data_IF_321701100601
#
_entry.id   IF_321701100601
#
_cell.length_a   1.000
_cell.length_b   1.000
_cell.length_c   1.000
_cell.angle_alpha   90.00
_cell.angle_beta   90.00
_cell.angle_gamma   90.00
#
_symmetry.space_group_name_H-M   'P 1'
#
loop_
_entity.id
_entity.type
_entity.pdbx_description
1 polymer ?
#
# COMPACT_ATOMS: atom_id res chain seq x y z
N UNK A 1 26.28 -32.41 21.86
CA UNK A 1 24.75 -31.67 21.63
C UNK A 1 24.64 -30.38 20.83
N UNK A 2 24.15 -30.47 20.20
CA UNK A 2 24.23 -29.44 18.69
C UNK A 2 22.59 -28.54 18.96
N UNK A 3 22.97 -27.55 19.41
CA UNK A 3 21.18 -26.38 19.55
C UNK A 3 21.48 -26.07 18.54
N UNK A 4 19.85 -26.47 17.83
CA UNK A 4 19.81 -25.12 16.92
C UNK A 4 18.58 -24.11 17.46
N UNK A 5 19.20 -22.84 16.42
CA UNK A 5 18.74 -21.55 16.87
C UNK A 5 17.53 -21.72 16.13
N UNK A 6 16.17 -21.41 16.15
CA UNK A 6 14.81 -21.53 15.47
C UNK A 6 15.25 -19.65 15.01
N UNK A 7 15.48 -19.35 13.95
CA UNK A 7 14.97 -18.05 13.18
C UNK A 7 13.20 -18.06 13.55
N UNK A 8 13.14 -17.26 14.19
CA UNK A 8 11.22 -16.65 13.92
C UNK A 8 11.00 -15.71 12.98
N UNK A 9 10.74 -16.61 11.84
CA UNK A 9 9.82 -15.63 10.69
C UNK A 9 9.04 -13.89 11.26
N UNK A 10 9.76 -12.91 11.07
CA UNK A 10 8.90 -11.71 11.36
C UNK A 10 7.56 -11.90 10.09
N UNK A 11 6.60 -11.80 10.80
CA UNK A 11 5.04 -11.29 10.53
C UNK A 11 5.24 -10.39 9.08
N UNK A 12 5.09 -10.12 7.77
CA UNK A 12 4.93 -9.37 7.10
C UNK A 12 3.87 -8.72 7.48
N UNK A 13 4.05 -7.41 7.43
CA UNK A 13 2.50 -6.84 7.65
C UNK A 13 2.02 -6.95 5.98
N UNK A 14 0.63 -7.19 5.50
CA UNK A 14 0.28 -7.09 4.35
C UNK A 14 0.16 -5.89 3.75
N UNK A 15 1.11 -5.58 2.74
CA UNK A 15 0.74 -4.66 1.67
C UNK A 15 -0.39 -4.62 1.27
N UNK A 16 -1.32 -3.35 1.36
CA UNK A 16 -2.69 -3.38 1.16
C UNK A 16 -2.19 -2.55 -0.51
N UNK A 17 -2.22 -3.50 -1.77
CA UNK A 17 -2.04 -3.50 -3.03
C UNK A 17 -2.99 -2.49 -3.47
N UNK A 18 -2.68 -1.26 -3.60
CA UNK A 18 -3.90 -0.15 -4.37
C UNK A 18 -3.91 -0.14 -5.68
N UNK A 19 -5.12 -1.30 -5.55
CA UNK A 19 -5.34 -1.61 -7.43
C UNK A 19 -5.96 -0.41 -7.52
N UNK A 20 -5.18 0.27 -8.83
CA UNK A 20 -5.69 1.38 -9.63
C UNK A 20 -6.51 0.93 -10.20
N UNK A 21 -7.96 1.08 -10.23
CA UNK A 21 -9.34 0.55 -11.45
C UNK A 21 -8.56 1.80 -11.97
N UNK A 22 -8.79 0.95 -13.21
CA UNK A 22 -8.68 2.31 -14.96
C UNK A 22 -9.47 3.00 -14.34
N UNK A 23 -9.98 4.52 -15.02
CA UNK A 23 -11.04 4.85 -15.34
C UNK A 23 -11.72 4.36 -16.44
N UNK A 24 -13.87 4.40 -16.53
CA UNK A 24 -14.05 4.13 -17.04
C UNK A 24 -14.06 4.41 -18.48
N UNK A 25 -13.56 3.50 -19.81
CA UNK A 25 -13.39 4.02 -20.94
C UNK A 25 -14.72 4.89 -21.57
N UNK A 26 -14.39 6.32 -21.90
CA UNK A 26 -15.27 7.10 -22.56
C UNK A 26 -14.96 6.55 -24.31
N UNK A 27 -17.02 5.44 -23.81
CA UNK A 27 -17.11 5.42 -25.45
C UNK A 27 -17.39 6.34 -26.02
N UNK A 28 -16.82 7.02 -27.01
CA UNK A 28 -17.28 7.44 -28.31
C UNK A 28 -18.13 6.78 -29.32
N UNK A 29 -19.28 7.39 -28.75
CA UNK A 29 -20.14 7.16 -29.71
C UNK A 29 -20.34 7.67 -30.75
N UNK A 30 -19.96 6.76 -31.76
CA UNK A 30 -20.17 7.03 -33.27
C UNK A 30 -21.37 8.01 -33.68
N UNK A 31 -20.95 9.24 -34.15
CA UNK A 31 -21.88 9.85 -34.71
C UNK A 31 -22.30 9.30 -35.70
N UNK A 32 -23.72 8.54 -35.79
CA UNK A 32 -24.24 8.14 -36.90
C UNK A 32 -25.34 9.46 -37.30
N UNK A 33 -25.29 9.59 -38.27
CA UNK A 33 -25.73 10.47 -38.98
C UNK A 33 -27.00 10.22 -39.20
N UNK A 34 -28.20 10.68 -38.14
CA UNK A 34 -29.46 10.57 -37.73
C UNK A 34 -30.60 10.93 -39.11
N UNK A 35 -30.78 9.47 -39.41
CA UNK A 35 -32.20 9.62 -40.09
C UNK A 35 -32.77 10.41 -39.45
N UNK A 36 -33.60 11.30 -39.84
CA UNK A 36 -34.31 12.42 -39.40
C UNK A 36 -35.84 11.36 -39.01
N UNK A 37 -35.87 10.95 -38.11
CA UNK A 37 -37.05 10.08 -37.48
C UNK A 37 -38.15 10.75 -36.27
N UNK A 38 -37.56 12.59 -36.47
CA UNK A 38 -38.64 13.11 -35.73
C UNK A 38 -39.96 13.43 -35.99
N UNK A 39 -40.71 13.66 -34.64
CA UNK A 39 -41.78 13.56 -34.89
C UNK A 39 -42.43 14.53 -36.18
N UNK A 40 -41.58 15.57 -36.97
CA UNK A 40 -41.96 16.16 -37.97
C UNK A 40 -42.44 15.50 -39.16
N UNK A 41 -41.76 14.53 -39.10
CA UNK A 41 -42.09 13.24 -40.05
C UNK A 41 -43.54 13.07 -40.36
N UNK A 42 -43.63 12.71 -39.57
CA UNK A 42 -45.23 12.35 -39.54
C UNK A 42 -46.11 13.34 -39.59
N UNK A 43 -45.79 15.12 -39.94
CA UNK A 43 -46.42 15.68 -40.49
C UNK A 43 -46.94 15.68 -41.87
N UNK A 44 -48.09 15.97 -42.25
CA UNK A 44 -48.40 15.24 -42.97
C UNK A 44 -48.46 16.01 -44.66
N UNK A 45 -47.48 16.13 -45.62
CA UNK A 45 -46.56 16.72 -46.94
C UNK A 45 -47.90 17.08 -47.11
N UNK A 46 -47.72 18.31 -47.91
CA UNK A 46 -48.56 19.23 -48.55
C UNK A 46 -49.09 18.60 -49.74
N UNK A 47 -50.08 18.61 -50.07
CA UNK A 47 -50.28 18.36 -51.86
C UNK A 47 -49.61 18.87 -52.67
N UNK A 48 -48.66 18.45 -53.55
CA UNK A 48 -48.28 19.24 -54.92
C UNK A 48 -49.21 19.58 -55.97
N UNK A 49 -49.97 18.25 -55.72
CA UNK A 49 -51.01 18.75 -57.02
C UNK A 49 -52.01 19.32 -56.43
N UNK A 50 -52.72 20.44 -57.41
CA UNK A 50 -53.68 21.41 -57.23
C UNK A 50 -54.58 20.34 -56.97
N UNK A 51 -56.02 20.43 -56.25
CA UNK A 51 -56.97 19.41 -55.83
C UNK A 51 -57.59 19.42 -57.33
N UNK A 52 -57.96 18.32 -57.57
CA UNK A 52 -58.15 17.83 -58.82
C UNK A 52 -59.98 18.66 -58.58
N UNK A 53 -59.91 19.67 -59.12
CA UNK A 53 -60.91 21.14 -59.04
C UNK A 53 -62.10 20.51 -59.62
N UNK A 54 -62.66 19.40 -59.81
CA UNK A 54 -63.87 18.79 -60.85
C UNK A 54 -64.91 18.68 -59.70
N UNK A 55 -65.09 18.69 -58.91
CA UNK A 55 -65.98 18.20 -57.49
C UNK A 55 -66.84 19.80 -57.29
N UNK A 56 -65.89 20.98 -57.13
CA UNK A 56 -65.87 22.32 -56.15
C UNK A 56 -66.64 23.20 -57.06
N UNK A 57 -66.77 23.06 -58.56
CA UNK A 57 -67.39 23.85 -59.78
C UNK A 57 -68.82 23.73 -59.76
N UNK A 58 -69.50 22.68 -59.08
CA UNK A 58 -70.95 22.68 -59.35
C UNK A 58 -71.15 22.94 -57.77
N UNK A 59 -71.23 23.98 -57.22
CA UNK A 59 -71.87 24.21 -55.47
C UNK A 59 -72.51 25.63 -55.81
N UNK A 60 -73.37 25.55 -55.22
CA UNK A 60 -73.84 26.88 -54.91
C UNK A 60 -73.31 27.81 -54.72
N UNK A 61 -73.63 29.02 -54.01
CA UNK A 61 -73.26 30.13 -54.09
C UNK A 61 -73.04 29.95 -52.06
N UNK A 62 -74.41 29.52 -51.66
CA UNK A 62 -74.82 29.46 -50.70
C UNK A 62 -73.86 28.40 -49.37
N UNK A 63 -73.41 27.21 -50.36
CA UNK A 63 -72.60 26.15 -50.03
C UNK A 63 -71.18 26.48 -50.08
N UNK A 64 -70.68 27.64 -51.07
CA UNK A 64 -68.98 27.71 -50.92
C UNK A 64 -68.77 28.36 -50.09
N UNK A 65 -69.94 29.38 -49.14
CA UNK A 65 -70.00 30.72 -48.51
C UNK A 65 -69.69 29.77 -47.60
N UNK A 66 -70.07 28.47 -47.01
CA UNK A 66 -70.63 27.89 -45.63
C UNK A 66 -68.56 27.37 -45.79
N UNK A 67 -68.68 26.78 -47.09
CA UNK A 67 -67.29 25.90 -46.70
C UNK A 67 -66.07 26.95 -46.25
N UNK A 68 -66.04 28.04 -47.11
CA UNK A 68 -65.14 28.57 -46.62
C UNK A 68 -64.89 29.41 -45.29
N UNK A 69 -66.19 29.67 -44.50
CA UNK A 69 -66.48 30.23 -43.37
C UNK A 69 -65.66 28.55 -42.22
N UNK A 70 -66.60 27.55 -42.82
CA UNK A 70 -66.23 26.56 -42.04
C UNK A 70 -64.13 26.24 -41.80
N UNK A 71 -63.80 26.57 -43.22
CA UNK A 71 -62.76 26.64 -43.56
C UNK A 71 -61.57 27.47 -42.33
N UNK A 72 -62.07 28.57 -42.21
CA UNK A 72 -61.49 29.95 -41.51
C UNK A 72 -61.81 29.88 -40.22
N UNK A 73 -62.40 28.85 -39.66
CA UNK A 73 -63.10 28.51 -38.31
C UNK A 73 -62.09 27.45 -38.00
N UNK A 74 -61.72 26.22 -38.76
CA UNK A 74 -60.64 25.80 -38.43
C UNK A 74 -59.27 26.02 -38.71
N UNK A 75 -58.89 27.30 -39.35
CA UNK A 75 -58.27 27.61 -39.32
C UNK A 75 -57.77 28.50 -37.68
N UNK A 76 -58.13 29.19 -37.42
CA UNK A 76 -58.37 29.85 -35.82
C UNK A 76 -58.61 28.62 -34.77
N UNK A 77 -59.13 27.68 -34.92
CA UNK A 77 -59.28 26.56 -33.93
C UNK A 77 -57.47 26.03 -34.10
N UNK A 78 -57.07 25.85 -34.83
CA UNK A 78 -55.30 24.85 -34.88
C UNK A 78 -54.67 26.16 -34.80
N UNK A 79 -54.70 27.21 -35.16
CA UNK A 79 -53.51 28.15 -34.50
C UNK A 79 -54.00 28.65 -33.00
N UNK A 80 -55.13 28.89 -32.44
CA UNK A 80 -55.54 28.78 -31.13
C UNK A 80 -54.65 27.56 -30.35
N UNK A 81 -55.18 26.53 -30.41
CA UNK A 81 -54.65 25.24 -29.87
C UNK A 81 -53.28 25.45 -29.58
N UNK A 82 -52.67 25.53 -31.07
CA UNK A 82 -51.49 25.14 -30.73
C UNK A 82 -50.07 26.74 -30.59
N UNK A 83 -51.37 27.79 -30.03
CA UNK A 83 -50.78 28.91 -29.78
C UNK A 83 -50.73 28.59 -28.21
N UNK A 84 -51.83 28.03 -27.40
CA UNK A 84 -52.33 27.65 -26.11
C UNK A 84 -51.78 26.29 -25.97
N UNK A 85 -50.97 25.55 -26.94
CA UNK A 85 -49.97 24.28 -26.05
C UNK A 85 -48.98 24.96 -25.15
N UNK A 86 -49.10 24.35 -23.64
CA UNK A 86 -48.11 24.92 -22.58
C UNK A 86 -46.78 24.07 -23.52
N UNK A 87 -45.39 24.26 -22.88
CA UNK A 87 -43.96 24.05 -22.62
C UNK A 87 -44.07 22.99 -22.44
N UNK A 88 -44.77 21.78 -21.90
CA UNK A 88 -44.96 20.55 -21.52
C UNK A 88 -45.75 19.54 -22.88
N UNK A 89 -46.33 20.00 -23.48
CA UNK A 89 -47.28 19.73 -24.91
C UNK A 89 -45.98 18.95 -25.57
N UNK A 90 -45.63 17.62 -25.70
CA UNK A 90 -45.28 17.03 -26.73
C UNK A 90 -45.11 17.36 -28.28
N UNK A 91 -44.40 17.32 -29.18
CA UNK A 91 -44.46 17.33 -30.59
C UNK A 91 -45.10 16.69 -31.21
N UNK A 92 -45.21 15.44 -30.69
CA UNK A 92 -45.78 14.26 -31.56
C UNK A 92 -47.39 14.52 -31.12
N UNK A 93 -47.99 15.39 -30.26
CA UNK A 93 -49.63 15.97 -30.13
C UNK A 93 -49.83 16.45 -31.17
N UNK A 94 -48.74 17.40 -31.44
CA UNK A 94 -49.15 19.17 -31.70
C UNK A 94 -49.29 18.81 -33.68
N UNK A 95 -48.47 17.52 -33.85
CA UNK A 95 -48.92 17.17 -34.74
C UNK A 95 -49.66 16.37 -35.31
N UNK A 96 -49.98 15.79 -34.98
CA UNK A 96 -51.55 14.87 -34.79
C UNK A 96 -52.64 15.80 -34.77
N UNK A 97 -52.79 16.95 -33.87
CA UNK A 97 -53.36 17.98 -33.86
C UNK A 97 -53.64 18.84 -35.42
N UNK A 98 -52.49 18.73 -36.04
CA UNK A 98 -51.84 19.92 -37.16
C UNK A 98 -52.74 19.20 -38.39
N UNK A 99 -51.73 17.26 -38.02
CA UNK A 99 -52.58 16.71 -39.61
C UNK A 99 -54.23 16.55 -39.64
N UNK A 100 -54.97 16.40 -38.17
CA UNK A 100 -56.43 16.80 -38.55
C UNK A 100 -56.78 18.08 -38.82
N UNK A 101 -56.23 19.06 -38.90
CA UNK A 101 -56.70 20.08 -39.52
C UNK A 101 -56.14 21.10 -40.40
N UNK A 102 -55.13 19.41 -40.96
CA UNK A 102 -54.96 19.96 -42.50
C UNK A 102 -55.80 19.16 -43.25
N UNK A 103 -56.28 17.34 -42.82
CA UNK A 103 -57.35 16.74 -43.16
C UNK A 103 -58.61 17.33 -43.78
N UNK A 104 -59.18 18.15 -42.17
CA UNK A 104 -60.45 18.93 -42.58
C UNK A 104 -59.86 20.39 -43.84
N UNK A 105 -59.14 20.31 -43.96
CA UNK A 105 -59.15 21.87 -45.04
C UNK A 105 -58.95 21.64 -46.29
N UNK A 106 -57.92 20.14 -46.54
CA UNK A 106 -57.87 19.69 -47.84
C UNK A 106 -59.75 19.04 -47.92
N UNK A 107 -60.16 18.20 -47.75
CA UNK A 107 -61.64 18.44 -47.64
C UNK A 107 -62.74 19.29 -48.21
N UNK A 108 -62.01 20.63 -47.04
CA UNK A 108 -62.84 21.88 -47.59
C UNK A 108 -62.11 22.54 -48.45
N UNK A 109 -61.39 21.87 -49.48
CA UNK A 109 -60.66 22.63 -50.94
C UNK A 109 -60.33 23.80 -50.30
N UNK A 110 -59.65 24.78 -49.10
CA UNK A 110 -58.92 25.24 -49.03
C UNK A 110 -57.43 25.83 -48.90
N UNK A 111 -57.03 27.10 -49.46
CA UNK A 111 -55.93 27.31 -49.47
C UNK A 111 -55.15 27.08 -47.98
N UNK A 112 -54.20 26.71 -47.52
CA UNK A 112 -53.90 26.81 -46.26
C UNK A 112 -52.15 26.88 -46.37
N UNK A 113 -51.41 27.23 -47.26
CA UNK A 113 -50.20 27.44 -47.65
C UNK A 113 -49.33 27.93 -46.67
N UNK A 114 -49.95 29.19 -46.63
CA UNK A 114 -49.22 30.25 -45.45
C UNK A 114 -48.99 29.20 -43.89
N UNK A 115 -50.37 28.76 -43.58
CA UNK A 115 -50.84 28.21 -42.61
C UNK A 115 -49.60 26.89 -42.34
N UNK A 116 -49.32 26.51 -42.85
CA UNK A 116 -49.05 24.92 -43.17
C UNK A 116 -47.41 25.28 -42.89
N UNK A 117 -46.76 26.38 -43.65
CA UNK A 117 -45.60 26.53 -43.15
C UNK A 117 -44.78 27.77 -41.83
N UNK A 118 -46.50 27.97 -41.54
CA UNK A 118 -46.02 28.56 -40.15
C UNK A 118 -46.03 27.56 -38.58
N UNK A 119 -46.79 26.72 -39.47
CA UNK A 119 -47.22 25.43 -38.00
C UNK A 119 -45.94 24.35 -38.49
N UNK A 120 -45.56 24.57 -39.34
CA UNK A 120 -44.14 23.40 -39.88
C UNK A 120 -43.02 24.12 -38.67
N UNK A 121 -43.00 25.39 -39.25
CA UNK A 121 -41.68 26.19 -38.48
C UNK A 121 -41.97 25.79 -37.31
N UNK A 122 -42.94 26.45 -36.42
CA UNK A 122 -43.47 25.54 -34.87
C UNK A 122 -42.96 24.97 -34.49
N UNK A 123 -43.60 23.90 -35.15
CA UNK A 123 -43.64 22.14 -34.76
C UNK A 123 -42.14 21.98 -34.76
N UNK A 124 -41.20 22.30 -35.85
CA UNK A 124 -40.10 22.60 -35.99
C UNK A 124 -38.70 23.00 -34.65
N UNK A 125 -39.63 24.47 -34.06
CA UNK A 125 -39.02 25.19 -33.46
C UNK A 125 -38.78 24.36 -32.05
N UNK A 126 -40.44 24.12 -31.64
CA UNK A 126 -40.74 22.97 -30.62
C UNK A 126 -39.98 21.89 -30.32
N UNK A 127 -39.81 20.76 -31.66
CA UNK A 127 -38.98 19.86 -31.70
C UNK A 127 -37.34 19.89 -31.53
N UNK A 128 -36.72 21.39 -31.59
CA UNK A 128 -35.31 22.03 -31.17
C UNK A 128 -35.21 22.33 -29.75
N UNK A 129 -36.69 22.86 -29.12
CA UNK A 129 -36.34 23.52 -28.07
C UNK A 129 -36.43 21.99 -26.96
N UNK A 130 -37.24 21.00 -27.38
CA UNK A 130 -37.73 19.35 -26.76
C UNK A 130 -36.09 19.39 -26.20
N UNK A 131 -35.47 18.74 -27.48
CA UNK A 131 -34.12 18.36 -28.02
C UNK A 131 -32.86 19.30 -26.69
N UNK A 132 -32.78 20.52 -27.04
CA UNK A 132 -31.89 21.15 -26.73
C UNK A 132 -32.25 21.48 -25.15
N UNK A 133 -33.44 21.13 -24.21
CA UNK A 133 -34.21 21.16 -23.13
C UNK A 133 -33.22 19.95 -22.59
N UNK A 134 -33.41 18.53 -22.92
CA UNK A 134 -32.79 17.32 -22.54
C UNK A 134 -31.30 17.31 -22.48
N UNK A 135 -30.50 18.04 -23.58
CA UNK A 135 -29.48 17.96 -24.13
C UNK A 135 -28.63 19.08 -22.92
N UNK A 136 -29.40 20.42 -22.14
CA UNK A 136 -29.27 21.07 -21.13
C UNK A 136 -29.43 20.47 -19.99
N UNK A 137 -30.38 19.32 -19.59
CA UNK A 137 -30.44 18.48 -18.69
C UNK A 137 -29.60 17.23 -18.27
N UNK A 138 -29.12 16.78 -19.66
CA UNK A 138 -27.61 16.00 -18.88
C UNK A 138 -26.36 16.49 -19.01
N UNK A 139 -26.37 17.70 -19.24
CA UNK A 139 -25.19 18.09 -19.15
C UNK A 139 -25.07 18.82 -17.60
N UNK A 140 -26.03 19.54 -17.30
CA UNK A 140 -26.06 19.68 -15.64
C UNK A 140 -26.02 18.97 -14.90
N UNK A 141 -26.68 17.30 -15.31
CA UNK A 141 -26.44 16.10 -14.30
C UNK A 141 -24.88 15.44 -14.44
N UNK A 142 -24.30 15.53 -15.68
CA UNK A 142 -23.03 15.63 -15.78
C UNK A 142 -22.15 16.61 -15.14
N UNK A 143 -22.46 17.91 -15.33
CA UNK A 143 -21.76 18.62 -14.20
C UNK A 143 -21.67 18.53 -13.00
N UNK A 144 -22.64 18.18 -12.15
CA UNK A 144 -23.17 17.89 -10.93
C UNK A 144 -22.54 16.37 -10.68
N UNK A 145 -22.10 15.52 -11.45
CA UNK A 145 -21.52 14.61 -11.04
C UNK A 145 -20.09 14.62 -11.12
N UNK A 146 -19.29 15.12 -12.15
CA UNK A 146 -18.50 15.59 -12.33
C UNK A 146 -18.06 16.76 -10.99
N UNK A 147 -18.82 17.36 -10.37
CA UNK A 147 -18.34 18.42 -9.59
C UNK A 147 -17.93 17.35 -7.84
N UNK A 148 -19.11 16.83 -7.81
CA UNK A 148 -19.14 15.37 -6.77
C UNK A 148 -17.70 14.46 -6.64
N UNK A 149 -17.74 14.29 -8.03
CA UNK A 149 -16.50 13.37 -8.09
C UNK A 149 -14.95 14.29 -7.43
N UNK A 150 -14.79 15.42 -8.19
CA UNK A 150 -13.83 15.96 -7.65
C UNK A 150 -13.37 16.11 -6.02
N UNK A 151 -14.47 16.69 -5.41
CA UNK A 151 -14.57 17.17 -3.88
C UNK A 151 -14.07 15.66 -3.62
N UNK A 152 -14.39 14.08 -4.26
CA UNK A 152 -14.16 13.20 -3.71
C UNK A 152 -12.74 13.27 -3.85
N UNK A 153 -12.09 13.47 -4.82
CA UNK A 153 -10.69 13.05 -5.28
C UNK A 153 -9.94 14.04 -4.24
N UNK A 154 -10.64 15.27 -4.52
CA UNK A 154 -9.90 16.52 -3.68
C UNK A 154 -9.49 15.53 -1.73
N UNK A 155 -10.34 15.23 -1.20
CA UNK A 155 -10.22 14.61 -0.01
C UNK A 155 -9.78 13.43 0.10
N UNK A 156 -9.48 12.38 -0.78
CA UNK A 156 -8.84 11.53 -0.87
C UNK A 156 -6.98 11.51 -1.26
N UNK A 157 -6.96 12.90 -2.27
CA UNK A 157 -5.98 13.07 -2.12
C UNK A 157 -5.17 13.70 -1.13
N UNK A 158 -5.83 14.18 -0.02
CA UNK A 158 -5.66 15.70 1.16
C UNK A 158 -5.01 14.12 2.33
N UNK A 159 -5.94 13.12 1.97
CA UNK A 159 -5.73 11.97 3.30
C UNK A 159 -4.66 11.37 2.53
N UNK A 160 -4.13 11.37 1.03
CA UNK A 160 -3.12 10.59 0.93
C UNK A 160 -1.39 10.82 1.01
N UNK A 161 -1.89 12.71 1.39
CA UNK A 161 -1.11 13.93 1.99
C UNK A 161 -0.56 13.46 3.14
N UNK A 162 -1.29 13.60 3.92
CA UNK A 162 -1.64 13.22 5.36
C UNK A 162 -0.54 11.90 5.82
N UNK A 163 -1.11 11.07 4.79
CA UNK A 163 -0.32 9.70 5.15
C UNK A 163 0.75 9.64 4.78
N UNK A 164 0.91 10.34 3.73
CA UNK A 164 2.98 10.21 3.23
C UNK A 164 3.63 10.71 4.29
N UNK A 165 3.19 12.10 4.73
CA UNK A 165 3.74 12.92 5.48
C UNK A 165 3.85 11.93 6.94
N UNK A 166 2.67 11.44 7.38
CA UNK A 166 3.10 10.42 8.79
C UNK A 166 4.24 9.29 8.82
N UNK A 167 4.29 8.91 7.45
CA UNK A 167 5.43 7.89 7.12
C UNK A 167 6.47 8.53 7.06
N UNK A 168 6.45 9.59 6.54
CA UNK A 168 8.06 9.77 6.15
C UNK A 168 8.26 10.30 7.51
N UNK A 169 7.42 10.96 8.37
CA UNK A 169 8.19 10.99 9.58
C UNK A 169 8.52 9.82 10.38
N UNK A 170 7.57 8.87 10.95
CA UNK A 170 7.85 8.04 11.20
C UNK A 170 9.42 7.01 10.56
N UNK A 171 9.40 6.97 9.88
CA UNK A 171 10.79 6.46 8.50
C UNK A 171 11.86 7.32 9.47
N UNK A 172 11.79 8.81 9.54
CA UNK A 172 13.32 9.50 9.89
C UNK A 172 13.36 8.82 11.36
N UNK A 173 11.97 9.28 11.90
CA UNK A 173 12.45 8.81 13.44
C UNK A 173 12.98 7.62 13.46
N UNK A 174 12.79 6.68 12.82
CA UNK A 174 13.37 4.83 12.70
C UNK A 174 14.91 5.40 12.13
N UNK A 175 15.34 5.97 11.53
CA UNK A 175 16.56 6.31 11.31
C UNK A 175 17.49 6.81 11.88
N UNK A 176 16.94 7.99 12.55
CA UNK A 176 17.90 8.23 13.94
C UNK A 176 18.07 7.34 14.67
N UNK A 177 16.93 6.28 15.24
CA UNK A 177 16.72 5.11 16.45
C UNK A 177 17.96 4.20 16.00
N UNK A 178 18.11 3.78 14.33
CA UNK A 178 19.63 3.10 13.71
C UNK A 178 20.44 3.90 13.92
N UNK A 179 21.20 4.96 13.94
CA UNK A 179 21.81 6.07 14.02
C UNK A 179 22.68 5.20 15.72
N UNK A 180 21.37 5.71 16.43
CA UNK A 180 21.74 5.63 18.36
C UNK A 180 22.47 4.08 18.36
N UNK A 181 22.11 3.22 17.93
CA UNK A 181 21.77 1.38 18.03
C UNK A 181 23.45 1.33 17.35
N UNK A 182 23.56 2.08 16.27
CA UNK A 182 24.85 1.07 15.37
C UNK A 182 25.87 2.12 16.74
N UNK A 183 25.76 3.36 17.06
CA UNK A 183 26.53 3.88 18.07
C UNK A 183 26.89 2.66 19.13
N UNK A 184 25.82 2.52 19.83
CA UNK A 184 26.32 1.69 20.88
C UNK A 184 26.70 0.53 20.96
N UNK A 185 26.35 -0.34 19.38
CA UNK A 185 27.14 -1.53 18.99
C UNK A 185 28.53 -1.01 18.66
N UNK A 186 28.92 -0.24 18.17
CA UNK A 186 29.90 0.02 18.06
C UNK A 186 31.14 0.23 19.29
N UNK A 187 30.37 0.81 20.35
CA UNK A 187 30.97 0.87 21.68
C UNK A 187 31.31 -0.23 22.14
N UNK A 188 30.10 -1.12 22.45
CA UNK A 188 30.49 -2.45 22.86
C UNK A 188 31.23 -3.48 22.27
N UNK A 189 31.18 -3.25 20.81
CA UNK A 189 32.69 -3.45 20.20
C UNK A 189 33.90 -3.63 20.58
N UNK A 190 33.97 -1.85 20.85
CA UNK A 190 35.84 -1.80 21.52
C UNK A 190 35.81 -2.34 22.92
N UNK A 191 34.62 -2.95 23.73
CA UNK A 191 34.46 -2.97 25.23
C UNK A 191 35.04 -4.36 24.76
N UNK A 192 34.80 -5.06 24.06
CA UNK A 192 34.77 -6.28 24.04
C UNK A 192 36.10 -6.57 22.96
N UNK A 193 36.79 -6.01 22.24
CA UNK A 193 38.34 -5.81 21.93
C UNK A 193 39.55 -5.89 23.50
N UNK A 194 38.87 -5.11 24.16
CA UNK A 194 39.98 -4.92 25.21
C UNK A 194 39.69 -5.88 25.91
N UNK A 195 38.71 -6.41 26.57
CA UNK A 195 38.23 -7.74 27.20
C UNK A 195 38.84 -8.91 26.51
N UNK A 196 38.94 -9.12 25.21
CA UNK A 196 39.71 -9.80 24.79
C UNK A 196 41.33 -10.15 24.69
N UNK A 197 42.06 -8.53 24.78
CA UNK A 197 43.25 -8.60 24.76
C UNK A 197 43.83 -8.83 26.30
N UNK A 198 42.95 -8.51 27.39
CA UNK A 198 43.15 -8.74 28.80
C UNK A 198 42.94 -9.97 29.00
N UNK A 199 42.04 -11.25 28.60
CA UNK A 199 41.58 -12.49 28.49
C UNK A 199 42.80 -12.91 28.03
N UNK A 200 43.44 -12.62 27.21
CA UNK A 200 45.08 -12.92 26.03
C UNK A 200 46.45 -12.96 27.31
N UNK A 201 46.18 -11.70 27.91
CA UNK A 201 47.36 -11.36 28.91
C UNK A 201 47.37 -12.00 29.74
N UNK A 202 45.91 -12.41 30.66
CA UNK A 202 45.59 -13.35 31.83
C UNK A 202 46.15 -14.98 31.44
N UNK A 203 45.74 -15.27 30.17
CA UNK A 203 46.17 -16.69 29.82
C UNK A 203 47.87 -16.75 29.85
N UNK A 204 48.46 -15.68 29.58
CA UNK A 204 50.00 -15.94 29.61
C UNK A 204 50.58 -15.83 30.83
N UNK A 205 50.10 -15.22 32.00
CA UNK A 205 50.02 -14.71 33.68
C UNK A 205 49.76 -16.16 34.38
N UNK A 206 48.96 -16.85 33.47
CA UNK A 206 48.76 -18.19 33.75
C UNK A 206 49.34 -19.23 33.71
N UNK A 207 49.86 -19.11 32.35
CA UNK A 207 50.71 -20.22 32.12
C UNK A 207 52.07 -20.07 32.64
N UNK A 208 52.79 -19.15 32.94
CA UNK A 208 53.91 -18.57 33.50
C UNK A 208 53.84 -19.28 34.90
N UNK A 209 52.63 -18.78 35.83
CA UNK A 209 53.12 -19.36 36.99
C UNK A 209 52.29 -20.82 37.16
N UNK A 210 52.17 -21.48 35.93
CA UNK A 210 51.48 -22.73 36.35
C UNK A 210 53.21 -23.75 35.98
N UNK A 211 54.16 -22.82 34.98
CA UNK A 211 55.38 -23.55 35.58
C UNK A 211 56.23 -23.36 36.49
N UNK A 212 56.31 -22.00 36.83
CA UNK A 212 56.79 -21.51 38.26
C UNK A 212 56.56 -22.89 39.35
N UNK A 213 55.15 -22.66 39.37
CA UNK A 213 54.54 -23.87 40.17
C UNK A 213 54.88 -25.29 40.04
N UNK A 214 55.13 -25.40 38.96
CA UNK A 214 55.69 -27.08 38.49
C UNK A 214 57.40 -27.07 38.73
N UNK A 215 58.09 -26.28 38.51
CA UNK A 215 59.31 -26.25 38.72
C UNK A 215 59.66 -26.17 40.13
N UNK A 216 58.87 -25.57 40.98
CA UNK A 216 58.48 -25.67 42.46
C UNK A 216 58.46 -27.19 43.23
N UNK A 217 57.55 -27.45 42.56
CA UNK A 217 57.29 -29.05 43.13
C UNK A 217 58.10 -29.83 42.50
N UNK A 218 58.89 -30.23 41.68
CA UNK A 218 59.98 -30.38 40.95
C UNK A 218 60.96 -30.52 41.97
N UNK A 219 61.89 -29.52 42.67
CA UNK A 219 62.21 -29.13 43.52
C UNK A 219 62.38 -29.71 44.71
N UNK A 220 61.37 -29.50 45.49
CA UNK A 220 60.55 -30.07 46.79
C UNK A 220 60.51 -31.47 46.74
N UNK A 221 60.08 -32.26 45.26
CA UNK A 221 60.42 -33.64 45.35
C UNK A 221 62.33 -34.35 45.43
N UNK A 222 62.66 -33.56 44.67
CA UNK A 222 63.98 -33.45 44.76
C UNK A 222 64.67 -33.44 46.23
N UNK A 223 64.56 -32.05 46.84
CA UNK A 223 65.36 -32.02 48.34
C UNK A 223 64.83 -33.23 49.05
N UNK A 224 62.99 -33.40 48.87
CA UNK A 224 62.71 -34.38 49.99
C UNK A 224 63.25 -35.74 49.81
N UNK A 225 63.63 -36.35 48.63
CA UNK A 225 64.49 -37.37 48.10
C UNK A 225 66.28 -37.28 49.20
N UNK A 226 66.83 -36.31 48.49
CA UNK A 226 67.82 -35.91 49.07
C UNK A 226 67.91 -35.75 50.76
N UNK A 227 66.86 -35.38 51.63
CA UNK A 227 66.87 -35.09 53.16
C UNK A 227 66.62 -36.95 53.39
N UNK A 228 66.12 -37.79 52.34
CA UNK A 228 65.97 -39.25 53.18
C UNK A 228 67.19 -40.10 53.07
N UNK A 229 67.81 -39.83 51.86
CA UNK A 229 69.04 -40.05 51.63
C UNK A 229 70.50 -39.87 52.74
N UNK A 230 70.22 -38.44 53.26
CA UNK A 230 71.29 -38.05 53.94
C UNK A 230 70.50 -38.62 55.21
N UNK A 231 68.91 -38.33 55.83
CA UNK A 231 68.33 -39.23 56.98
C UNK A 231 69.55 -40.74 56.94
N UNK A 232 69.18 -41.33 55.93
CA UNK A 232 70.06 -42.54 56.28
C UNK A 232 71.21 -43.00 56.05
N UNK A 233 72.19 -42.07 55.26
CA UNK A 233 73.77 -41.47 55.60
C UNK A 233 74.04 -41.44 56.79
N UNK A 234 73.73 -40.79 57.91
CA UNK A 234 73.83 -40.18 59.39
C UNK A 234 73.38 -41.35 60.14
N UNK A 235 72.13 -41.95 59.79
CA UNK A 235 71.92 -42.93 60.58
C UNK A 235 73.52 -44.37 60.62
N UNK A 236 74.09 -44.49 59.49
CA UNK A 236 74.86 -45.72 59.09
C UNK A 236 75.86 -44.96 60.04
N UNK A 237 76.32 -43.30 59.96
CA UNK A 237 78.02 -42.75 59.91
C UNK A 237 77.47 -42.73 61.58
N UNK A 238 76.60 -43.04 62.25
CA UNK A 238 76.10 -42.78 63.95
C UNK A 238 76.21 -43.96 64.15
N UNK A 239 76.06 -45.13 63.78
CA UNK A 239 76.26 -46.46 63.82
C UNK A 239 77.49 -47.10 63.71
N UNK A 240 78.89 -46.17 62.67
CA UNK A 240 80.09 -46.82 62.87
C UNK A 240 80.60 -45.96 63.99
N UNK A 241 80.46 -44.71 64.44
CA UNK A 241 81.09 -44.04 65.47
C UNK A 241 80.34 -44.45 66.79
N UNK A 242 79.34 -44.83 66.84
CA UNK A 242 79.23 -46.05 68.15
C UNK A 242 79.71 -47.24 68.31
N UNK A 243 80.64 -47.86 67.25
CA UNK A 243 81.09 -49.15 67.10
C UNK A 243 82.73 -48.53 67.37
N UNK A 244 83.34 -47.54 66.86
CA UNK A 244 84.56 -47.03 67.06
C UNK A 244 85.08 -46.55 68.31
N UNK A 245 83.66 -45.88 69.33
CA UNK A 245 84.28 -45.69 70.49
C UNK A 245 83.82 -46.51 71.45
N UNK A 246 82.94 -47.88 71.34
CA UNK A 246 83.14 -49.05 72.07
C UNK A 246 84.60 -49.52 71.58
N UNK A 247 85.23 -49.13 70.59
CA UNK A 247 86.82 -49.84 70.19
C UNK A 247 87.76 -49.47 71.12
N UNK A 248 87.31 -47.95 70.71
CA UNK A 248 88.36 -47.16 71.76
C UNK A 248 88.31 -47.19 73.09
N UNK A 249 87.34 -47.35 73.83
CA UNK A 249 86.84 -48.15 75.26
C UNK A 249 87.81 -49.12 75.76
N UNK A 250 87.24 -50.42 74.89
CA UNK A 250 88.32 -51.15 74.84
C UNK A 250 89.89 -51.41 75.00
N UNK A 251 90.34 -50.72 73.99
CA UNK A 251 92.04 -50.70 73.62
C UNK A 251 92.12 -49.77 74.52
N UNK A 252 91.52 -48.72 75.14
CA UNK A 252 92.29 -47.76 76.59
C UNK A 252 91.66 -48.31 77.83
N UNK A 253 90.80 -49.41 77.88
CA UNK A 253 91.45 -50.42 78.69
C UNK A 253 91.80 -51.37 78.81
N UNK A 254 92.72 -51.98 77.93
CA UNK A 254 93.29 -52.72 77.30
C UNK A 254 94.51 -51.90 78.05
N UNK A 255 95.06 -51.12 77.56
CA UNK A 255 96.65 -50.41 77.78
C UNK A 255 96.51 -50.13 79.10
N UNK A 256 96.00 -49.38 80.03
CA UNK A 256 95.47 -49.18 81.33
C UNK A 256 95.54 -50.77 82.00
N UNK A 257 95.01 -51.32 81.74
CA UNK A 257 95.76 -53.03 82.64
C UNK A 257 97.41 -53.63 81.58
N UNK A 258 97.78 -53.02 80.67
CA UNK A 258 99.19 -53.15 80.59
C UNK A 258 100.22 -52.53 81.13
N UNK A 259 99.37 -50.88 81.70
CA UNK A 259 100.72 -50.18 82.65
C UNK A 259 100.79 -50.57 84.13
N UNK A 260 99.21 -50.99 84.68
CA UNK A 260 99.16 -51.98 85.74
C UNK A 260 100.11 -53.09 86.05
N UNK A 261 100.27 -54.32 84.94
CA UNK A 261 100.81 -55.11 84.25
C UNK A 261 102.66 -54.62 84.91
N UNK A 262 102.87 -53.81 83.96
CA UNK A 262 104.21 -53.09 83.84
C UNK A 262 104.75 -52.71 85.38
N UNK A 263 103.81 -51.42 86.01
CA UNK A 263 104.05 -51.03 87.07
C UNK A 263 104.39 -52.03 88.25
N UNK A 264 103.37 -53.04 87.90
CA UNK A 264 103.89 -54.19 88.94
C UNK A 264 105.09 -55.14 89.16
N UNK A 265 105.61 -55.12 87.88
CA UNK A 265 107.05 -56.07 87.56
C UNK A 265 108.25 -55.18 87.98
N UNK A 266 108.15 -53.89 88.35
CA UNK A 266 109.22 -52.75 89.12
C UNK A 266 109.20 -52.83 90.80
#
# INVERSE_FOLDING_TARGET
>A
MRTRLSFRRHQSHPQKKLIFKDPPAVQAEDDVVGEDTGPLFLLRKFPNNSPDSSNFNELSPDSSELYASTALSVKKLIVSELSSSREDVEVETMVELSNRAFETMDWLGADYADLYDAVRTLLSNCAQLSSAKSELQSHQNDESNAISYRDVLQHRCTEAFEALAGSLAEYREAEKQLGVLNTSVSKHREVLRKLEKELAQKRKEVAVLEGKWKHCLESHLAIKNEKKEIAEQVMEKRKIVQMTERRCDEVRAGVKRCKETLSSLC
#
